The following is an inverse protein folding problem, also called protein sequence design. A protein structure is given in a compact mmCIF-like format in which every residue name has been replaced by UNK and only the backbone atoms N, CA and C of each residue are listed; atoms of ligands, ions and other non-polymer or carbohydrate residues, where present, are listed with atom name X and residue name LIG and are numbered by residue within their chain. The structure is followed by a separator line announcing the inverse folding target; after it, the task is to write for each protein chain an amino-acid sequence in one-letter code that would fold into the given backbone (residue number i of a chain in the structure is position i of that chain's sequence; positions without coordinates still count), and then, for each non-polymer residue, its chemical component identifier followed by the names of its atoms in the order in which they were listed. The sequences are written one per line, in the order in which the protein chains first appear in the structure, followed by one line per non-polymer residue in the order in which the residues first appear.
data_IF_504046208389
#
_entry.id   IF_504046208389
#
_cell.length_a   1.000
_cell.length_b   1.000
_cell.length_c   1.000
_cell.angle_alpha   90.00
_cell.angle_beta   90.00
_cell.angle_gamma   90.00
#
_symmetry.space_group_name_H-M   'P 1'
#
loop_
_entity.id
_entity.type
_entity.pdbx_description
1 polymer ?
#
# COMPACT_ATOMS: atom_id res chain seq x y z
N UNK A 1 20.53 11.37 36.70
CA UNK A 1 20.76 11.56 35.53
C UNK A 1 20.38 12.67 34.96
N UNK A 2 21.54 13.64 34.93
CA UNK A 2 21.33 14.46 33.67
C UNK A 2 21.01 14.66 32.43
N UNK A 3 19.81 14.94 31.90
CA UNK A 3 19.33 14.88 30.68
C UNK A 3 20.38 16.05 29.76
N UNK A 4 21.14 15.01 28.96
CA UNK A 4 22.01 16.12 28.07
C UNK A 4 21.09 16.80 26.86
N UNK A 5 20.98 18.08 27.16
CA UNK A 5 20.08 19.31 26.73
C UNK A 5 20.65 19.16 25.13
N UNK A 6 20.28 18.88 24.60
CA UNK A 6 20.96 18.59 22.51
C UNK A 6 20.41 19.90 22.56
N UNK A 7 21.50 21.09 21.91
CA UNK A 7 20.99 22.12 21.45
C UNK A 7 20.93 22.13 19.52
N UNK A 8 19.98 22.25 19.72
CA UNK A 8 20.24 22.18 17.63
C UNK A 8 20.75 23.46 17.41
N UNK A 9 21.48 23.72 15.88
CA UNK A 9 21.69 24.60 15.30
C UNK A 9 20.78 25.20 14.32
N UNK A 10 19.86 26.12 14.52
CA UNK A 10 18.37 26.65 13.88
C UNK A 10 18.64 27.10 12.80
N UNK A 11 19.99 28.02 12.83
CA UNK A 11 21.00 28.93 11.72
C UNK A 11 21.31 28.12 10.93
N UNK A 12 21.99 26.87 11.13
CA UNK A 12 22.39 25.95 9.98
C UNK A 12 21.35 25.04 9.40
N UNK A 13 20.66 24.63 10.09
CA UNK A 13 19.88 23.83 9.58
C UNK A 13 18.62 25.12 8.60
N UNK A 14 18.39 25.71 8.84
CA UNK A 14 17.77 26.90 7.67
C UNK A 14 18.78 26.88 6.47
N UNK A 15 19.91 27.07 7.25
CA UNK A 15 20.60 27.55 5.51
C UNK A 15 20.36 26.27 4.72
N UNK A 16 21.26 25.15 5.20
CA UNK A 16 21.32 23.92 4.86
C UNK A 16 19.77 23.24 3.89
N UNK A 17 18.87 23.75 5.07
CA UNK A 17 16.96 23.76 4.42
C UNK A 17 17.29 23.89 3.34
N UNK A 18 17.43 25.80 2.79
CA UNK A 18 17.03 26.75 1.55
C UNK A 18 18.14 25.82 0.78
N UNK A 19 19.16 25.19 0.54
CA UNK A 19 19.81 24.88 -0.34
C UNK A 19 19.58 23.66 -0.89
N UNK A 20 18.86 22.87 -0.14
CA UNK A 20 18.20 21.43 -0.15
C UNK A 20 16.77 21.88 -1.23
N UNK A 21 15.73 22.09 -0.47
CA UNK A 21 14.57 23.04 -0.67
C UNK A 21 14.96 23.40 -2.50
N UNK A 22 15.54 24.27 -2.41
CA UNK A 22 15.75 24.90 -3.99
C UNK A 22 16.13 23.82 -4.93
N UNK A 23 16.48 22.58 -4.99
CA UNK A 23 16.95 21.76 -5.51
C UNK A 23 15.76 20.22 -5.31
N UNK A 24 15.66 19.41 -4.37
CA UNK A 24 14.85 18.48 -4.28
C UNK A 24 13.34 19.12 -4.33
N UNK A 25 12.82 20.65 -3.71
CA UNK A 25 11.41 20.88 -3.44
C UNK A 25 10.73 19.80 -2.45
N UNK A 26 11.30 19.40 -1.46
CA UNK A 26 10.91 18.56 -0.67
C UNK A 26 9.95 19.25 0.07
N UNK A 27 8.73 18.88 -0.25
CA UNK A 27 7.22 19.47 0.43
C UNK A 27 5.95 18.61 0.91
N UNK A 28 5.55 19.20 1.59
CA UNK A 28 4.11 18.55 2.14
C UNK A 28 3.33 18.65 0.55
N UNK A 29 2.66 17.33 0.74
CA UNK A 29 1.88 17.20 -1.07
C UNK A 29 0.89 17.95 -0.86
N UNK A 30 0.00 19.14 -1.85
CA UNK A 30 -1.08 19.32 -1.49
C UNK A 30 -2.14 19.63 -2.59
N UNK A 31 -1.52 19.29 -4.06
CA UNK A 31 -1.92 19.05 -5.23
C UNK A 31 -1.22 17.75 -5.80
N UNK A 32 -1.67 17.35 -7.12
CA UNK A 32 -1.18 16.60 -8.09
C UNK A 32 0.55 17.65 -8.94
N UNK A 33 0.69 18.78 -8.50
CA UNK A 33 2.10 19.10 -9.47
C UNK A 33 2.50 18.41 -8.34
N UNK A 34 2.71 19.01 -6.84
CA UNK A 34 3.80 18.29 -5.73
C UNK A 34 3.83 16.63 -6.00
N UNK A 35 2.67 16.37 -6.08
CA UNK A 35 2.73 14.65 -6.05
C UNK A 35 3.76 14.08 -6.83
N UNK A 36 3.64 14.55 -8.24
CA UNK A 36 4.26 14.25 -9.63
C UNK A 36 5.87 14.55 -9.18
N UNK A 37 5.89 15.85 -8.41
CA UNK A 37 7.06 16.53 -8.31
C UNK A 37 7.89 15.19 -7.55
N UNK A 38 7.17 14.91 -6.28
CA UNK A 38 7.55 14.25 -5.29
C UNK A 38 7.90 12.69 -5.80
N UNK A 39 7.16 12.07 -6.34
CA UNK A 39 7.36 10.74 -7.27
C UNK A 39 8.82 10.40 -8.16
N UNK A 40 8.59 11.71 -8.61
CA UNK A 40 9.89 11.77 -9.44
C UNK A 40 11.47 11.75 -8.77
N UNK A 41 11.17 12.38 -7.77
CA UNK A 41 12.43 12.67 -7.01
C UNK A 41 12.54 11.13 -6.15
N UNK A 42 11.37 10.34 -5.74
CA UNK A 42 11.33 9.25 -5.12
C UNK A 42 11.99 8.12 -6.16
N UNK A 43 11.18 8.14 -7.50
CA UNK A 43 12.00 6.99 -8.71
C UNK A 43 13.84 7.28 -8.51
N UNK A 44 13.65 9.02 -8.38
CA UNK A 44 15.18 9.01 -8.49
C UNK A 44 16.11 8.54 -7.44
N UNK A 45 15.76 8.81 -6.41
CA UNK A 45 16.29 8.30 -5.31
C UNK A 45 16.14 6.75 -5.52
N UNK A 46 15.33 5.85 -5.53
CA UNK A 46 14.95 4.45 -5.71
C UNK A 46 16.35 4.24 -6.75
N UNK A 47 16.50 4.26 -7.85
CA UNK A 47 17.33 4.28 -8.88
C UNK A 47 19.18 4.30 -8.58
N UNK A 48 19.14 5.20 -7.29
CA UNK A 48 20.58 5.55 -6.64
C UNK A 48 20.72 4.56 -5.50
N UNK A 49 19.91 4.75 -5.17
CA UNK A 49 20.01 3.46 -3.59
C UNK A 49 20.05 2.42 -3.93
N UNK A 50 19.30 1.79 -5.07
CA UNK A 50 19.18 0.23 -5.15
C UNK A 50 18.98 -0.08 -4.21
N UNK A 51 19.69 -1.33 -4.15
CA UNK A 51 19.12 -2.70 -2.92
C UNK A 51 20.23 -2.34 -1.66
N UNK A 52 21.42 -0.88 -1.44
CA UNK A 52 21.68 -0.39 -0.64
C UNK A 52 21.10 0.00 0.83
N UNK A 53 20.25 -1.01 1.38
CA UNK A 53 20.01 -0.32 2.66
C UNK A 53 20.50 0.66 3.97
N UNK A 54 21.85 0.43 3.57
CA UNK A 54 23.05 1.53 4.38
C UNK A 54 22.99 2.60 3.24
N UNK A 55 22.61 2.70 2.41
CA UNK A 55 23.36 4.25 1.53
C UNK A 55 22.51 5.58 2.32
N UNK A 56 23.67 6.69 2.22
CA UNK A 56 23.38 7.95 2.79
C UNK A 56 21.90 8.68 2.54
N UNK A 57 21.59 8.11 1.45
CA UNK A 57 20.20 8.63 1.28
C UNK A 57 18.97 7.87 1.59
N UNK A 58 18.99 6.84 2.05
CA UNK A 58 18.27 5.56 2.26
C UNK A 58 17.16 6.31 3.45
N UNK A 59 17.38 6.98 4.24
CA UNK A 59 16.85 7.80 5.33
C UNK A 59 15.75 9.18 4.17
N UNK A 60 16.57 9.20 3.42
CA UNK A 60 15.37 10.53 2.94
C UNK A 60 14.50 9.91 2.04
N UNK A 61 14.77 8.61 1.32
CA UNK A 61 13.80 7.86 0.53
C UNK A 61 12.49 7.05 1.26
N UNK A 62 12.91 6.68 2.79
CA UNK A 62 12.03 6.29 3.58
C UNK A 62 10.95 7.41 3.69
N UNK A 63 11.57 8.83 4.03
CA UNK A 63 10.97 9.73 4.16
C UNK A 63 10.23 10.46 3.58
N UNK A 64 10.17 10.33 2.32
CA UNK A 64 9.78 10.50 0.77
C UNK A 64 8.71 9.63 0.82
N UNK A 65 8.67 8.54 0.96
CA UNK A 65 8.02 7.12 0.86
C UNK A 65 6.55 7.42 1.80
N UNK A 66 6.96 7.86 3.03
CA UNK A 66 6.21 8.48 3.86
C UNK A 66 5.07 9.32 3.30
N UNK A 67 5.65 10.46 2.67
CA UNK A 67 5.05 11.81 2.23
C UNK A 67 3.88 11.67 0.68
N UNK A 68 4.32 11.01 -0.09
CA UNK A 68 3.80 10.23 -1.10
C UNK A 68 2.42 9.15 -0.70
N UNK A 69 2.94 8.38 -0.22
CA UNK A 69 1.86 7.65 0.62
C UNK A 69 0.88 8.24 1.58
N UNK A 70 1.48 9.09 2.43
CA UNK A 70 0.11 10.05 3.16
C UNK A 70 -0.90 10.24 1.65
N UNK A 71 -0.34 10.78 1.07
CA UNK A 71 -1.38 11.72 -0.10
C UNK A 71 -2.08 10.41 -0.87
N UNK A 72 -1.61 9.62 -1.25
CA UNK A 72 -1.88 8.57 -2.05
C UNK A 72 -3.37 7.95 -1.46
N UNK A 73 -3.00 8.03 -0.08
CA UNK A 73 -3.99 7.35 0.89
C UNK A 73 -5.61 8.04 0.73
N UNK A 74 -5.03 9.57 0.87
CA UNK A 74 -6.18 10.47 0.57
C UNK A 74 -7.13 10.45 -0.96
N UNK A 75 -6.14 10.66 -1.51
CA UNK A 75 -6.59 10.86 -3.00
C UNK A 75 -7.13 9.59 -4.29
N UNK A 76 -5.67 8.44 -3.77
CA UNK A 76 -5.83 7.42 -4.33
C UNK A 76 -6.26 6.45 -3.96
N UNK A 77 -7.43 6.12 -2.98
CA UNK A 77 -7.44 4.82 -1.98
C UNK A 77 -8.05 3.48 -3.19
N UNK A 78 -6.77 3.05 -2.41
CA UNK A 78 -7.17 1.49 -3.28
C UNK A 78 -8.39 1.01 -2.88
N UNK A 79 -9.46 1.30 -3.80
CA UNK A 79 -10.98 0.58 -3.81
C UNK A 79 -10.60 -0.84 -4.02
N UNK A 80 -10.92 -1.20 -2.35
CA UNK A 80 -10.60 -2.84 -1.97
C UNK A 80 -11.44 -3.73 -3.21
N UNK A 81 -10.59 -4.60 -3.60
CA UNK A 81 -11.45 -5.55 -5.26
C UNK A 81 -12.72 -6.28 -4.60
N UNK A 82 -13.57 -5.99 -5.56
CA UNK A 82 -15.31 -6.51 -5.25
C UNK A 82 -14.99 -8.03 -4.83
N UNK A 83 -15.41 -8.96 -3.76
CA UNK A 83 -15.26 -10.08 -3.27
C UNK A 83 -15.52 -11.26 -4.25
N UNK A 84 -15.99 -10.82 -5.29
CA UNK A 84 -15.95 -11.98 -6.21
C UNK A 84 -14.70 -11.76 -6.94
N UNK A 85 -13.98 -11.13 -7.69
CA UNK A 85 -12.88 -10.81 -8.48
C UNK A 85 -11.50 -10.54 -7.07
N UNK A 86 -11.70 -10.95 -5.90
CA UNK A 86 -10.17 -11.26 -4.94
C UNK A 86 -10.63 -13.00 -5.09
N UNK A 87 -12.02 -13.30 -4.89
CA UNK A 87 -11.83 -14.62 -4.56
C UNK A 87 -11.20 -15.35 -6.05
N UNK A 88 -11.61 -14.75 -7.41
CA UNK A 88 -11.26 -15.20 -8.48
C UNK A 88 -9.50 -14.96 -8.68
N UNK A 89 -8.86 -13.94 -8.13
CA UNK A 89 -7.73 -13.41 -8.05
C UNK A 89 -7.36 -14.52 -7.07
N UNK A 90 -7.13 -15.01 -5.95
CA UNK A 90 -6.74 -16.25 -4.88
C UNK A 90 -6.75 -17.58 -5.73
N UNK A 91 -7.95 -17.73 -6.29
CA UNK A 91 -8.53 -18.86 -7.26
C UNK A 91 -6.86 -18.85 -8.38
N UNK A 92 -6.54 -18.08 -9.10
CA UNK A 92 -5.86 -18.20 -10.26
C UNK A 92 -4.58 -17.83 -9.47
N UNK A 93 -4.24 -17.36 -8.63
CA UNK A 93 -2.85 -17.38 -8.00
C UNK A 93 -2.34 -18.43 -7.79
N UNK A 94 -3.33 -19.61 -6.83
CA UNK A 94 -3.21 -20.74 -6.80
C UNK A 94 -3.19 -21.59 -7.91
N UNK A 95 -3.63 -21.25 -8.75
CA UNK A 95 -4.00 -22.68 -9.67
C UNK A 95 -5.47 -23.69 -9.43
N UNK A 96 -6.00 -23.27 -8.86
CA UNK A 96 -7.64 -23.80 -8.20
C UNK A 96 -8.66 -23.27 -9.19
N UNK A 97 -9.45 -24.72 -9.39
CA UNK A 97 -10.68 -24.65 -10.38
C UNK A 97 -11.69 -24.62 -9.34
N UNK A 98 -13.18 -24.27 -10.26
CA UNK A 98 -14.26 -24.60 -9.08
C UNK A 98 -14.30 -25.56 -8.30
N UNK A 99 -14.07 -26.87 -8.63
CA UNK A 99 -14.00 -27.74 -7.95
C UNK A 99 -13.17 -28.36 -6.72
N UNK A 100 -12.37 -27.23 -7.00
CA UNK A 100 -11.36 -27.52 -5.70
C UNK A 100 -11.93 -26.74 -4.47
N UNK A 101 -12.87 -25.84 -4.18
CA UNK A 101 -13.52 -25.44 -3.94
C UNK A 101 -14.72 -25.72 -3.37
N UNK A 102 -15.46 -26.97 -3.87
CA UNK A 102 -16.51 -27.56 -3.89
C UNK A 102 -17.03 -28.03 -2.27
N UNK A 103 -15.74 -28.54 -1.77
CA UNK A 103 -15.75 -28.80 -0.14
C UNK A 103 -15.83 -27.60 0.90
N UNK A 104 -16.16 -26.05 0.02
CA UNK A 104 -16.45 -25.42 1.05
C UNK A 104 -17.85 -24.44 1.11
N UNK A 105 -17.75 -24.55 -0.70
CA UNK A 105 -19.00 -24.01 -0.97
C UNK A 105 -19.06 -25.08 -2.43
N UNK A 106 -20.67 -24.92 -2.54
CA UNK A 106 -21.20 -25.41 -3.45
C UNK A 106 -20.90 -25.60 -5.13
N UNK A 107 -21.12 -25.85 -5.52
CA UNK A 107 -20.34 -25.75 -6.92
C UNK A 107 -21.22 -24.58 -7.93
N UNK A 108 -22.67 -24.86 -8.00
CA UNK A 108 -23.42 -23.96 -8.26
C UNK A 108 -23.69 -22.46 -7.39
N UNK A 109 -23.37 -22.48 -6.29
CA UNK A 109 -22.95 -21.30 -5.53
C UNK A 109 -21.53 -20.60 -5.13
N UNK A 110 -20.89 -21.11 -6.16
CA UNK A 110 -19.72 -20.93 -6.26
C UNK A 110 -19.47 -19.98 -8.09
N UNK A 111 -20.24 -20.77 -8.70
CA UNK A 111 -20.25 -20.02 -9.83
C UNK A 111 -21.48 -18.84 -10.17
N UNK A 112 -22.43 -19.04 -9.02
CA UNK A 112 -23.49 -17.43 -9.17
C UNK A 112 -22.21 -16.78 -8.24
N UNK A 113 -22.01 -17.01 -7.29
CA UNK A 113 -20.74 -15.80 -6.80
C UNK A 113 -19.47 -14.96 -7.35
N UNK A 114 -19.14 -15.95 -8.58
CA UNK A 114 -18.04 -15.34 -9.37
C UNK A 114 -18.74 -14.98 -10.39
N UNK A 115 -19.61 -15.38 -10.94
CA UNK A 115 -20.50 -14.33 -11.78
C UNK A 115 -21.64 -12.76 -10.93
N UNK A 116 -20.98 -12.33 -9.77
CA UNK A 116 -21.30 -11.16 -9.15
C UNK A 116 -22.90 -11.37 -9.12
N UNK A 117 -23.92 -12.65 -9.25
CA UNK A 117 -25.33 -12.47 -9.08
C UNK A 117 -25.53 -13.34 -7.36
N UNK A 118 -24.39 -13.38 -6.76
CA UNK A 118 -24.47 -13.86 -5.25
C UNK A 118 -23.73 -13.20 -4.61
N UNK A 119 -24.35 -12.53 -3.28
CA UNK A 119 -22.90 -12.10 -2.48
C UNK A 119 -22.67 -13.39 -1.55
N UNK A 120 -21.32 -13.30 -1.49
CA UNK A 120 -20.31 -13.98 0.14
C UNK A 120 -21.44 -13.67 1.31
N UNK A 121 -22.01 -14.99 2.14
CA UNK A 121 -22.38 -14.57 3.33
C UNK A 121 -21.03 -14.49 4.45
N UNK A 122 -21.13 -13.72 5.52
CA UNK A 122 -19.73 -13.75 6.32
C UNK A 122 -19.32 -15.20 7.26
N UNK A 123 -20.02 -16.09 6.92
CA UNK A 123 -19.82 -17.46 7.48
C UNK A 123 -19.29 -18.01 6.61
N UNK A 124 -19.22 -18.07 5.35
CA UNK A 124 -18.65 -17.88 3.75
C UNK A 124 -17.68 -17.13 3.84
N UNK A 125 -17.20 -15.80 3.79
CA UNK A 125 -16.21 -15.08 4.33
C UNK A 125 -14.96 -15.78 5.05
N UNK A 126 -15.88 -15.86 6.14
CA UNK A 126 -14.74 -16.87 7.14
C UNK A 126 -13.87 -18.21 6.61
N UNK A 127 -14.62 -19.10 5.90
CA UNK A 127 -14.55 -20.28 5.41
C UNK A 127 -13.28 -20.17 4.70
N UNK A 128 -13.35 -19.36 3.55
CA UNK A 128 -12.61 -18.89 2.85
C UNK A 128 -11.05 -18.41 3.27
N UNK A 129 -11.65 -17.07 3.84
CA UNK A 129 -10.71 -17.02 4.59
C UNK A 129 -9.54 -17.94 5.35
N UNK A 130 -10.24 -18.97 6.13
CA UNK A 130 -9.30 -20.23 6.65
C UNK A 130 -8.73 -20.96 5.80
N UNK A 131 -9.12 -20.68 4.32
CA UNK A 131 -9.04 -21.80 3.29
C UNK A 131 -7.64 -21.07 2.55
N UNK A 132 -7.70 -19.90 2.32
CA UNK A 132 -6.77 -18.78 1.48
C UNK A 132 -5.62 -18.29 2.36
N UNK A 133 -5.91 -18.56 3.90
CA UNK A 133 -4.64 -18.33 4.87
C UNK A 133 -5.01 -16.80 4.73
N UNK A 134 -6.15 -15.61 4.61
CA UNK A 134 -6.30 -14.01 4.43
C UNK A 134 -7.08 -13.66 5.23
N UNK A 135 -7.47 -12.64 5.51
CA UNK A 135 -8.39 -12.01 6.39
C UNK A 135 -9.76 -12.03 5.51
N UNK A 136 -10.71 -12.64 6.52
CA UNK A 136 -12.12 -13.11 6.02
C UNK A 136 -13.12 -11.24 5.02
N UNK A 137 -11.86 -10.15 5.58
CA UNK A 137 -12.77 -9.01 5.20
C UNK A 137 -12.78 -8.88 3.75
N UNK A 138 -12.12 -9.80 3.21
CA UNK A 138 -11.73 -9.44 1.61
C UNK A 138 -12.97 -9.81 0.87
N UNK A 139 -13.56 -10.81 1.54
CA UNK A 139 -15.00 -11.32 0.94
C UNK A 139 -16.14 -11.10 1.57
N UNK A 140 -16.00 -9.89 2.22
CA UNK A 140 -17.38 -9.21 3.22
C UNK A 140 -17.71 -8.20 1.59
N UNK A 141 -19.40 -8.51 1.19
CA UNK A 141 -19.80 -7.71 0.80
C UNK A 141 -19.68 -6.14 1.25
N UNK A 142 -19.17 -5.15 0.58
CA UNK A 142 -19.88 -3.86 0.82
C UNK A 142 -21.34 -3.55 0.89
#
# INVERSE_FOLDING_TARGET
MQSAQVNFDIQAIQSSWAVFDAIAHLRPIHDEVDYDQMIALMNSLLDEVGDDEDHELAGLLELLGDIVSKYEQEHYPIEAAAPNDALRFLMEARGLNQDDLSAIVPQSNLSAILAGKRKISATLAGKLGKFFGTSPALFVPR
#
